data_IF_937719130268
#
_entry.id   IF_937719130268
#
_cell.length_a   1.000
_cell.length_b   1.000
_cell.length_c   1.000
_cell.angle_alpha   90.00
_cell.angle_beta   90.00
_cell.angle_gamma   90.00
#
_symmetry.space_group_name_H-M   'P 1'
#
loop_
_entity.id
_entity.type
_entity.pdbx_description
1 polymer ?
#
# COMPACT_ATOMS: atom_id res chain seq x y z
N UNK A 1 3.61 -7.49 0.20
CA UNK A 1 4.05 -6.17 0.69
C UNK A 1 3.38 -5.54 1.55
N UNK A 2 2.29 -6.14 1.52
CA UNK A 2 0.91 -5.54 2.37
C UNK A 2 0.54 -3.83 1.94
N UNK A 3 0.84 -3.21 3.68
CA UNK A 3 0.16 -2.08 3.39
C UNK A 3 -1.01 -1.35 3.35
N UNK A 4 -1.97 -2.45 3.91
CA UNK A 4 -3.00 -2.09 4.47
C UNK A 4 -3.04 -0.90 5.74
N UNK A 5 -3.95 -0.14 6.78
CA UNK A 5 -4.36 0.04 7.57
C UNK A 5 -3.31 1.26 8.32
N UNK A 6 -2.34 1.58 7.34
CA UNK A 6 -1.33 2.64 7.84
C UNK A 6 -1.80 3.91 8.71
N UNK A 7 -1.37 3.97 10.32
CA UNK A 7 -2.02 4.65 10.56
C UNK A 7 -1.03 6.09 10.84
N UNK A 8 -1.29 6.89 9.91
CA UNK A 8 -0.41 7.80 9.62
C UNK A 8 -0.24 9.19 10.98
N UNK A 9 -1.23 8.74 11.78
CA UNK A 9 -0.81 9.61 13.65
C UNK A 9 -0.03 8.72 14.30
N UNK A 10 0.11 7.44 14.29
CA UNK A 10 1.17 7.10 15.20
C UNK A 10 2.77 7.23 14.36
N UNK A 11 2.88 7.78 13.41
CA UNK A 11 3.73 8.88 12.74
C UNK A 11 4.12 9.85 12.85
N UNK A 12 3.52 10.62 12.90
CA UNK A 12 2.83 11.98 12.97
C UNK A 12 3.73 12.37 14.82
N UNK A 13 2.90 11.80 15.57
CA UNK A 13 3.41 11.47 17.26
C UNK A 13 4.52 11.02 17.82
N UNK A 14 5.11 9.95 16.90
CA UNK A 14 6.59 9.61 17.01
C UNK A 14 7.79 10.45 17.02
N UNK A 15 8.25 11.08 18.32
CA UNK A 15 9.67 12.08 17.77
C UNK A 15 10.51 11.60 17.54
N UNK A 16 10.98 10.27 17.23
CA UNK A 16 12.29 9.68 16.79
C UNK A 16 11.96 9.63 14.89
N UNK A 17 10.54 8.68 14.61
CA UNK A 17 10.42 8.76 13.40
C UNK A 17 10.47 10.48 12.57
N UNK A 18 10.00 11.38 13.20
CA UNK A 18 9.93 12.82 12.91
C UNK A 18 11.51 13.46 12.78
N UNK A 19 12.62 13.40 13.83
CA UNK A 19 13.55 13.43 13.92
C UNK A 19 13.94 12.95 12.34
N UNK A 20 13.58 11.69 12.23
CA UNK A 20 14.64 10.89 11.13
C UNK A 20 13.87 11.61 9.85
N UNK A 21 12.77 11.89 9.80
CA UNK A 21 12.37 12.16 8.51
C UNK A 21 12.61 13.69 8.35
N UNK A 22 13.02 14.88 9.34
CA UNK A 22 13.42 16.04 9.04
C UNK A 22 14.85 16.07 8.91
N UNK A 23 15.37 15.21 9.48
CA UNK A 23 17.14 14.93 8.90
C UNK A 23 17.26 14.81 7.73
N UNK A 24 16.28 14.15 7.09
CA UNK A 24 16.38 13.83 5.26
C UNK A 24 15.65 13.79 4.58
N UNK A 25 14.81 15.38 4.98
CA UNK A 25 13.98 16.22 4.29
C UNK A 25 13.15 15.42 3.29
N UNK A 26 12.10 14.59 4.26
CA UNK A 26 11.24 13.73 3.38
C UNK A 26 9.45 13.95 4.51
N UNK A 27 9.00 13.36 3.87
CA UNK A 27 7.43 13.37 4.33
C UNK A 27 7.03 12.32 4.37
N UNK A 28 6.32 11.60 5.43
CA UNK A 28 5.64 10.40 5.73
C UNK A 28 5.35 9.55 4.45
N UNK A 29 5.08 10.21 3.40
CA UNK A 29 4.64 9.76 2.22
C UNK A 29 5.85 9.26 1.14
N UNK A 30 6.82 10.34 1.26
CA UNK A 30 7.99 10.25 0.39
C UNK A 30 8.89 9.24 1.23
N UNK A 31 8.43 8.76 2.36
CA UNK A 31 9.34 7.65 3.09
C UNK A 31 8.95 6.67 2.76
N UNK A 32 7.06 6.36 2.85
CA UNK A 32 6.38 5.13 2.29
C UNK A 32 6.75 4.86 0.94
N UNK A 33 6.82 5.91 0.13
CA UNK A 33 6.80 5.28 -1.57
C UNK A 33 8.74 5.04 -1.58
N UNK A 34 9.89 5.21 -0.74
CA UNK A 34 11.27 4.77 -0.63
C UNK A 34 11.02 3.32 0.06
N UNK A 35 10.24 3.22 1.17
CA UNK A 35 9.97 1.86 1.65
C UNK A 35 9.88 1.12 0.92
N UNK A 36 8.64 1.35 0.30
CA UNK A 36 8.06 0.94 -0.96
C UNK A 36 8.79 0.19 -2.15
N UNK A 37 9.29 0.82 -2.65
CA UNK A 37 10.42 0.60 -3.89
C UNK A 37 11.70 -0.29 -3.18
N UNK A 38 12.18 0.08 -2.05
CA UNK A 38 12.72 -1.19 -1.55
C UNK A 38 12.61 -2.18 -1.39
N UNK A 39 11.66 -2.84 -1.00
CA UNK A 39 10.77 -3.91 -0.85
C UNK A 39 10.32 -4.44 -1.74
N UNK A 40 9.77 -3.76 -2.85
CA UNK A 40 9.80 -4.06 -3.97
C UNK A 40 10.87 -4.35 -4.92
N UNK A 41 11.87 -3.64 -5.12
CA UNK A 41 13.23 -3.85 -5.64
C UNK A 41 13.68 -5.66 -5.24
N UNK A 42 13.73 -5.55 -3.89
CA UNK A 42 13.67 -6.92 -3.53
C UNK A 42 13.67 -8.15 -3.65
N UNK A 43 11.96 -7.63 -4.07
CA UNK A 43 11.24 -8.58 -4.34
C UNK A 43 11.08 -9.67 -5.84
N UNK A 44 11.69 -8.56 -7.01
CA UNK A 44 11.75 -8.45 -8.08
C UNK A 44 12.78 -8.80 -8.36
N UNK A 45 14.30 -8.29 -7.84
CA UNK A 45 15.89 -9.01 -8.21
C UNK A 45 15.35 -10.58 -7.42
N UNK A 46 14.47 -11.31 -7.48
CA UNK A 46 14.35 -12.70 -7.16
C UNK A 46 13.29 -13.63 -7.92
N UNK A 47 12.74 -12.27 -8.96
CA UNK A 47 11.76 -12.68 -10.11
C UNK A 47 10.13 -12.90 -9.25
N UNK A 48 10.17 -12.57 -8.37
CA UNK A 48 8.63 -12.11 -7.33
C UNK A 48 7.81 -11.04 -7.93
N UNK A 49 6.48 -11.64 -8.08
CA UNK A 49 5.31 -10.29 -8.35
C UNK A 49 4.89 -9.71 -7.02
N UNK A 50 5.05 -8.52 -6.68
CA UNK A 50 4.40 -7.83 -5.71
C UNK A 50 2.90 -8.04 -5.73
N UNK A 51 2.46 -7.90 -4.33
CA UNK A 51 0.91 -7.62 -3.92
C UNK A 51 1.40 -6.66 -2.74
N UNK A 52 0.07 -5.77 -2.82
CA UNK A 52 -0.22 -4.83 -1.87
C UNK A 52 -2.14 -4.60 -1.66
N UNK A 53 -2.15 -4.29 -0.53
CA UNK A 53 -3.99 -3.59 -0.71
C UNK A 53 -4.17 -2.60 -1.43
N UNK A 54 -5.66 -2.20 -1.30
CA UNK A 54 -5.94 -1.48 -2.31
C UNK A 54 -5.70 0.31 -1.53
N UNK A 55 -5.39 0.38 0.06
CA UNK A 55 -4.67 1.66 -0.04
C UNK A 55 -3.26 2.23 -0.56
N UNK A 56 -2.54 1.27 -0.91
CA UNK A 56 -1.36 1.82 -1.13
C UNK A 56 -1.19 2.46 -2.98
N UNK A 57 -2.94 2.23 -3.23
CA UNK A 57 -3.74 2.74 -4.46
C UNK A 57 -4.23 3.56 -4.66
N UNK A 58 -4.90 3.59 -3.50
CA UNK A 58 -6.14 4.37 -3.09
C UNK A 58 -5.80 5.66 -2.50
N UNK A 59 -5.47 5.70 -1.49
CA UNK A 59 -5.02 6.70 -0.36
C UNK A 59 -3.57 7.30 -0.38
N UNK A 60 -2.31 6.37 -0.66
CA UNK A 60 -1.40 6.91 -0.83
C UNK A 60 -0.71 6.93 -1.94
N UNK A 61 0.43 7.89 -1.91
CA UNK A 61 0.53 8.73 -4.00
C UNK A 61 2.24 7.79 -3.50
N UNK A 62 2.28 6.25 -3.38
CA UNK A 62 2.99 5.58 -4.21
C UNK A 62 3.51 5.33 -5.09
N UNK A 63 4.67 4.98 -6.02
CA UNK A 63 4.80 4.61 -7.41
C UNK A 63 5.19 2.92 -7.38
N UNK A 64 3.97 2.43 -7.75
CA UNK A 64 3.83 0.77 -8.20
C UNK A 64 4.10 0.64 -9.16
N UNK A 65 4.78 -0.70 -9.57
CA UNK A 65 4.73 -1.20 -10.63
C UNK A 65 3.80 -1.64 -11.46
N UNK A 66 3.45 -1.66 -13.00
CA UNK A 66 2.39 -2.19 -13.28
C UNK A 66 2.06 -3.34 -13.42
N UNK A 67 2.67 -4.47 -12.93
CA UNK A 67 3.20 -5.75 -12.74
C UNK A 67 2.30 -6.29 -11.06
N UNK A 68 2.63 -5.01 -10.30
CA UNK A 68 1.96 -5.01 -8.95
C UNK A 68 0.57 -5.66 -8.88
N UNK A 69 0.27 -6.97 -8.01
CA UNK A 69 -1.40 -6.79 -8.10
C UNK A 69 -1.71 -6.09 -6.41
N UNK A 70 -3.14 -5.85 -6.70
CA UNK A 70 -3.59 -5.11 -5.78
C UNK A 70 -4.92 -5.92 -4.89
N UNK A 71 -5.00 -6.26 -3.81
CA UNK A 71 -6.12 -6.92 -3.32
C UNK A 71 -6.90 -5.77 -2.52
N UNK A 72 -8.15 -6.11 -3.08
CA UNK A 72 -9.67 -5.22 -3.15
C UNK A 72 -10.33 -5.31 -1.90
N UNK A 73 -10.03 -4.92 -0.66
CA UNK A 73 -10.56 -5.60 0.68
C UNK A 73 -12.04 -5.37 1.60
N UNK A 74 -11.70 -3.34 1.34
CA UNK A 74 -13.23 -2.91 2.17
C UNK A 74 -14.22 -2.74 1.52
N UNK A 75 -14.27 -2.85 0.21
CA UNK A 75 -15.90 -2.80 0.08
C UNK A 75 -15.81 -3.54 -1.98
N UNK A 76 -16.22 -3.93 -2.32
CA UNK A 76 -16.50 -4.56 -3.74
C UNK A 76 -16.56 -2.93 -4.40
N UNK A 77 -17.05 -2.17 -4.08
CA UNK A 77 -16.89 -0.46 -4.65
C UNK A 77 -15.92 -0.37 -5.33
N UNK A 78 -14.52 -0.76 -4.69
CA UNK A 78 -13.38 -0.16 -4.82
C UNK A 78 -12.52 -1.11 -6.16
N UNK A 79 -13.33 -1.99 -6.57
CA UNK A 79 -12.67 -2.32 -7.72
C UNK A 79 -12.46 -1.71 -8.72
N UNK A 80 -14.03 -1.19 -9.16
CA UNK A 80 -13.85 0.26 -10.53
C UNK A 80 -12.30 0.91 -9.96
N UNK A 81 -12.15 1.71 -9.24
CA UNK A 81 -11.44 2.77 -8.44
C UNK A 81 -10.10 2.09 -8.97
N UNK A 82 -9.70 0.81 -8.46
CA UNK A 82 -8.33 -0.07 -8.43
C UNK A 82 -8.07 -0.15 -9.98
N UNK A 83 -9.04 -0.63 -10.45
CA UNK A 83 -9.08 -1.31 -12.22
C UNK A 83 -8.76 0.18 -13.50
N UNK A 84 -9.42 1.28 -12.46
CA UNK A 84 -9.27 2.65 -13.40
C UNK A 84 -8.31 3.43 -13.69
N UNK A 85 -7.11 2.80 -12.61
CA UNK A 85 -5.64 2.91 -12.80
C UNK A 85 -5.13 2.05 -13.20
N UNK A 86 -5.53 1.54 -14.16
CA UNK A 86 -4.76 0.09 -14.87
C UNK A 86 -4.48 -1.24 -13.97
N UNK A 87 -4.40 -0.93 -12.91
CA UNK A 87 -4.38 -2.07 -12.29
C UNK A 87 -4.92 -3.68 -12.10
N UNK A 88 -4.08 -4.91 -12.23
CA UNK A 88 -5.11 -6.06 -11.72
C UNK A 88 -5.17 -6.08 -10.49
N UNK A 89 -5.98 -6.44 -10.15
CA UNK A 89 -6.58 -6.92 -9.01
C UNK A 89 -6.92 -8.61 -8.58
N UNK A 90 -6.59 -8.99 -7.10
CA UNK A 90 -7.52 -9.74 -6.32
C UNK A 90 -8.42 -9.66 -5.89
N UNK A 91 -9.91 -9.47 -6.02
CA UNK A 91 -10.82 -9.39 -5.30
C UNK A 91 -11.20 -10.15 -4.17
N UNK A 92 -11.12 -9.52 -3.20
CA UNK A 92 -11.39 -10.54 -1.57
C UNK A 92 -12.52 -9.34 -0.87
N UNK A 93 -13.27 -8.54 -1.13
CA UNK A 93 -13.91 -7.86 -0.22
C UNK A 93 -14.53 -8.05 1.06
N UNK A 94 -14.72 -7.42 1.93
CA UNK A 94 -15.46 -7.44 3.11
C UNK A 94 -16.48 -8.17 2.81
N UNK A 95 -17.14 -7.00 2.11
CA UNK A 95 -18.78 -7.06 2.26
C UNK A 95 -19.18 -8.83 1.18
N UNK A 96 -18.50 -9.78 1.23
CA UNK A 96 -18.41 -10.55 0.30
C UNK A 96 -17.64 -11.88 0.87
N UNK A 97 -16.47 -11.81 1.51
CA UNK A 97 -15.56 -12.89 1.50
C UNK A 97 -14.65 -12.75 2.83
N UNK A 98 -15.11 -11.59 3.95
CA UNK A 98 -14.55 -12.16 4.89
C UNK A 98 -15.64 -13.07 6.02
N UNK A 99 -14.53 -14.44 6.19
CA UNK A 99 -15.06 -15.12 7.22
C UNK A 99 -15.55 -15.64 8.46
N UNK A 100 -14.27 -14.09 9.00
CA UNK A 100 -14.65 -13.87 10.43
C UNK A 100 -15.77 -13.22 11.37
N UNK A 101 -16.41 -12.72 9.65
CA UNK A 101 -17.68 -11.54 10.52
C UNK A 101 -18.33 -12.27 10.65
N UNK A 102 -19.45 -12.00 11.98
CA UNK A 102 -20.72 -12.39 12.63
C UNK A 102 -21.22 -11.26 13.79
#
# INVERSE_FOLDING_TARGET
TGGDEINEHCYETDNSTQADLSSQGLTLESALDKFTQATHASLKSVGKTAVVWEEMVLNHPVKLADDTLVLVWISSTNAAAVTAKGKKIIHAPNDYFYLDCG
#
